data_IF_484318683620
#
_entry.id   IF_484318683620
#
_cell.length_a   1.000
_cell.length_b   1.000
_cell.length_c   1.000
_cell.angle_alpha   90.00
_cell.angle_beta   90.00
_cell.angle_gamma   90.00
#
_symmetry.space_group_name_H-M   'P 1'
#
loop_
_entity.id
_entity.type
_entity.pdbx_description
1 polymer ?
#
# COMPACT_ATOMS: atom_id res chain seq x y z
N UNK A 1 9.20 8.98 -14.38
CA UNK A 1 7.85 7.85 -13.87
C UNK A 1 6.36 8.84 -14.01
N UNK A 2 5.49 7.97 -14.45
CA UNK A 2 4.14 8.53 -14.04
C UNK A 2 3.33 7.54 -13.37
N UNK A 3 2.27 8.27 -12.88
CA UNK A 3 1.26 6.99 -11.60
C UNK A 3 0.14 6.91 -12.96
N UNK A 4 0.60 4.99 -12.62
CA UNK A 4 -1.35 4.66 -13.30
C UNK A 4 -2.73 4.76 -12.38
N UNK A 5 -2.63 4.96 -11.17
CA UNK A 5 -2.99 5.87 -10.31
C UNK A 5 -4.17 6.96 -10.44
N UNK A 6 -5.51 7.06 -10.03
CA UNK A 6 -6.10 8.73 -9.77
C UNK A 6 -6.58 8.23 -8.70
N UNK A 7 -6.67 9.76 -8.11
CA UNK A 7 -7.59 9.84 -6.43
C UNK A 7 -8.87 9.30 -6.72
N UNK A 8 -9.62 8.67 -5.49
CA UNK A 8 -10.73 8.30 -6.12
C UNK A 8 -11.73 9.09 -6.03
N UNK A 9 -13.14 9.27 -6.39
CA UNK A 9 -13.84 10.02 -6.94
C UNK A 9 -15.48 9.38 -7.31
N UNK A 10 -16.46 10.40 -7.33
CA UNK A 10 -17.42 10.45 -7.55
C UNK A 10 -18.00 9.49 -8.29
N UNK A 11 -17.26 9.79 -9.62
CA UNK A 11 -17.28 9.07 -11.21
C UNK A 11 -16.60 7.79 -11.22
N UNK A 12 -16.01 6.93 -10.19
CA UNK A 12 -15.65 5.77 -10.24
C UNK A 12 -16.64 4.94 -9.70
N UNK A 13 -16.91 3.82 -10.54
CA UNK A 13 -17.79 2.76 -10.86
C UNK A 13 -16.89 1.62 -9.56
N UNK A 14 -17.64 1.65 -8.09
CA UNK A 14 -17.06 0.88 -8.09
C UNK A 14 -17.86 -0.92 -7.11
N UNK A 15 -19.77 -0.70 -7.49
CA UNK A 15 -20.42 -1.85 -7.17
C UNK A 15 -20.23 -3.59 -7.77
N UNK A 16 -19.39 -3.31 -8.72
CA UNK A 16 -19.42 -4.75 -9.16
C UNK A 16 -18.17 -5.04 -8.61
N UNK A 17 -17.37 -4.38 -8.26
CA UNK A 17 -15.68 -4.68 -7.83
C UNK A 17 -15.66 -6.06 -7.32
N UNK A 18 -14.69 -6.43 -7.47
CA UNK A 18 -14.74 -8.41 -7.23
C UNK A 18 -13.25 -8.83 -6.75
N UNK A 19 -12.83 -8.82 -6.16
CA UNK A 19 -11.00 -9.36 -5.67
C UNK A 19 -11.31 -10.90 -4.97
N UNK A 20 -12.01 -11.38 -4.86
CA UNK A 20 -12.31 -12.40 -4.27
C UNK A 20 -12.28 -12.84 -2.53
N UNK A 21 -12.03 -11.48 -1.84
CA UNK A 21 -11.80 -10.77 -0.67
C UNK A 21 -12.81 -10.23 0.21
N UNK A 22 -13.65 -10.74 0.62
CA UNK A 22 -14.99 -9.83 0.74
C UNK A 22 -14.85 -8.21 1.89
N UNK A 23 -14.04 -8.42 2.13
CA UNK A 23 -13.48 -7.36 3.43
C UNK A 23 -13.15 -6.15 2.59
N UNK A 24 -12.29 -6.25 1.58
CA UNK A 24 -11.88 -5.73 0.31
C UNK A 24 -12.95 -4.91 -0.67
N UNK A 25 -13.59 -5.87 -1.06
CA UNK A 25 -14.77 -5.45 -1.95
C UNK A 25 -15.63 -4.51 -0.71
N UNK A 26 -15.89 -4.87 0.43
CA UNK A 26 -16.65 -4.20 0.98
C UNK A 26 -16.34 -2.82 1.41
N UNK A 27 -15.01 -2.27 1.83
CA UNK A 27 -14.53 -1.35 2.09
C UNK A 27 -14.42 -0.78 0.48
N UNK A 28 -14.16 -1.16 -0.60
CA UNK A 28 -14.28 0.33 -1.68
C UNK A 28 -15.67 0.52 -2.17
N UNK A 29 -16.22 -0.52 -1.86
CA UNK A 29 -18.17 -0.19 -2.17
C UNK A 29 -18.81 0.76 -1.12
N UNK A 30 -17.96 0.90 0.22
CA UNK A 30 -19.15 1.16 1.27
C UNK A 30 -18.28 1.92 2.05
N UNK A 31 -16.82 2.37 2.12
CA UNK A 31 -15.69 2.32 3.01
C UNK A 31 -14.75 3.81 3.07
N UNK A 32 -14.68 3.45 1.49
CA UNK A 32 -13.34 4.41 1.04
C UNK A 32 -13.75 5.83 0.74
N UNK A 33 -14.56 6.21 0.46
CA UNK A 33 -15.20 7.22 0.38
C UNK A 33 -15.36 8.27 1.14
N UNK A 34 -15.82 7.56 2.56
CA UNK A 34 -15.56 7.93 3.78
C UNK A 34 -14.48 8.18 4.51
N UNK A 35 -13.55 7.50 4.25
CA UNK A 35 -11.80 7.62 4.72
C UNK A 35 -11.93 8.34 4.36
N UNK A 36 -11.99 8.76 2.84
CA UNK A 36 -10.75 9.59 2.44
C UNK A 36 -11.94 11.14 2.35
N UNK A 37 -12.91 11.33 2.38
CA UNK A 37 -13.61 12.75 2.98
C UNK A 37 -13.05 13.04 4.39
N UNK A 38 -13.03 11.92 5.06
CA UNK A 38 -12.70 12.25 6.65
C UNK A 38 -10.93 12.84 6.91
N UNK A 39 -10.22 12.17 5.95
CA UNK A 39 -8.81 12.28 5.94
C UNK A 39 -8.48 11.17 6.54
N UNK A 40 -8.98 9.95 7.01
CA UNK A 40 -8.30 9.03 7.58
C UNK A 40 -7.44 7.93 6.58
N UNK A 41 -7.71 7.65 5.17
CA UNK A 41 -6.83 7.19 4.08
C UNK A 41 -6.96 7.95 3.00
N UNK A 42 -5.98 7.80 1.96
CA UNK A 42 -5.77 8.40 0.79
C UNK A 42 -6.23 7.19 0.00
N UNK A 43 -7.09 7.19 -1.39
CA UNK A 43 -7.13 5.69 -1.76
C UNK A 43 -7.03 5.85 -3.18
N UNK A 44 -6.45 5.39 -3.98
CA UNK A 44 -5.81 5.68 -5.44
C UNK A 44 -6.43 4.59 -5.98
N UNK A 45 -7.06 4.37 -7.22
CA UNK A 45 -7.79 3.56 -7.69
C UNK A 45 -6.97 3.66 -9.33
N UNK A 46 -6.81 2.31 -10.03
CA UNK A 46 -6.58 2.15 -11.39
C UNK A 46 -8.03 1.96 -11.94
N UNK A 47 -8.62 2.60 -12.99
CA UNK A 47 -9.71 2.60 -13.51
C UNK A 47 -9.55 1.99 -15.35
N UNK A 48 -10.96 1.21 -15.81
CA UNK A 48 -10.52 0.73 -17.15
C UNK A 48 -11.43 2.29 -17.76
N UNK A 49 -11.61 2.47 -19.66
CA UNK A 49 -12.19 3.05 -19.89
C UNK A 49 -13.88 3.77 -19.59
N UNK A 50 -14.26 3.07 -18.94
CA UNK A 50 -15.98 2.88 -18.42
C UNK A 50 -16.25 3.48 -16.83
N UNK A 51 -14.80 3.91 -16.30
CA UNK A 51 -14.55 4.25 -15.20
C UNK A 51 -15.07 3.08 -14.22
N UNK A 52 -14.78 1.96 -14.24
CA UNK A 52 -14.84 0.78 -13.28
C UNK A 52 -13.50 0.73 -12.78
N UNK A 53 -13.45 0.47 -11.77
CA UNK A 53 -12.61 -0.09 -11.00
C UNK A 53 -11.56 -1.28 -11.37
N UNK A 54 -10.40 -1.29 -11.53
CA UNK A 54 -9.61 -2.47 -12.16
C UNK A 54 -9.23 -3.11 -10.36
N UNK A 55 -8.55 -1.70 -9.73
CA UNK A 55 -7.45 -2.37 -8.46
C UNK A 55 -7.52 -0.81 -8.05
N UNK A 56 -7.21 -1.21 -6.66
CA UNK A 56 -6.75 0.21 -5.96
C UNK A 56 -5.85 -0.32 -4.03
N UNK A 57 -5.17 0.77 -4.05
CA UNK A 57 -4.73 0.72 -2.80
C UNK A 57 -5.31 2.33 -1.97
N UNK A 58 -4.93 1.76 -0.52
CA UNK A 58 -5.04 3.37 0.12
C UNK A 58 -3.53 3.24 1.17
N UNK A 59 -3.27 4.73 1.49
CA UNK A 59 -2.72 4.97 1.94
C UNK A 59 -2.52 6.06 3.67
N UNK A 60 -1.38 5.42 4.32
CA UNK A 60 -2.46 6.38 5.65
C UNK A 60 -0.72 6.62 6.71
N UNK A 61 -1.00 7.71 7.51
CA UNK A 61 0.34 7.85 8.15
C UNK A 61 0.32 7.12 9.35
N UNK A 62 1.15 6.68 9.83
CA UNK A 62 1.40 5.73 10.91
C UNK A 62 2.81 5.57 11.87
N UNK A 63 2.58 4.74 12.38
CA UNK A 63 4.26 4.68 13.41
C UNK A 63 4.18 3.04 13.72
N UNK A 64 5.65 2.91 14.01
CA UNK A 64 6.23 1.87 14.56
C UNK A 64 6.89 1.81 15.70
N UNK A 65 6.92 0.45 16.57
CA UNK A 65 7.52 0.96 18.09
C UNK A 65 9.29 0.32 16.93
N UNK A 66 10.22 0.93 17.41
CA UNK A 66 11.70 0.55 17.20
C UNK A 66 12.05 -0.95 17.38
N UNK A 67 11.51 -1.29 18.10
CA UNK A 67 12.05 -3.10 18.73
C UNK A 67 10.74 -3.39 17.75
N UNK A 68 10.61 -3.74 16.87
CA UNK A 68 9.75 -4.21 16.04
C UNK A 68 10.49 -4.41 14.63
N UNK A 69 11.51 -3.28 14.53
CA UNK A 69 12.99 -3.54 13.41
C UNK A 69 13.58 -4.74 14.20
N UNK A 70 14.35 -5.23 12.80
CA UNK A 70 15.12 -6.22 13.28
C UNK A 70 16.94 -5.36 13.81
N UNK A 71 17.00 -5.99 15.02
CA UNK A 71 18.44 -5.98 15.43
C UNK A 71 19.44 -4.97 14.41
N UNK A 72 20.01 -5.85 13.29
CA UNK A 72 20.85 -5.34 12.41
C UNK A 72 20.21 -3.46 11.67
N UNK A 73 19.08 -2.91 11.89
CA UNK A 73 18.55 -2.25 11.08
C UNK A 73 18.61 -0.79 12.11
N UNK A 74 17.90 -1.06 13.31
CA UNK A 74 17.68 -0.58 14.61
C UNK A 74 18.93 -0.09 15.46
N UNK A 75 19.86 -0.69 14.77
CA UNK A 75 21.05 0.33 15.72
C UNK A 75 21.36 1.63 15.94
N UNK A 76 20.91 2.39 14.27
CA UNK A 76 20.86 3.34 13.90
C UNK A 76 20.12 4.45 14.20
N UNK A 77 19.00 4.19 14.77
CA UNK A 77 17.71 4.32 14.80
C UNK A 77 17.65 5.14 16.46
N UNK A 78 17.38 6.74 16.44
CA UNK A 78 17.63 7.44 17.41
C UNK A 78 16.34 6.96 18.54
N UNK A 79 15.06 7.08 17.77
CA UNK A 79 13.59 7.29 18.35
C UNK A 79 13.23 6.34 18.68
N UNK A 80 12.06 6.27 19.68
CA UNK A 80 11.47 4.98 19.82
C UNK A 80 10.44 4.84 19.20
N UNK A 81 9.64 5.50 18.75
CA UNK A 81 8.79 5.30 17.21
C UNK A 81 8.96 5.89 16.25
N UNK A 82 8.72 5.46 15.09
CA UNK A 82 9.37 5.57 13.99
C UNK A 82 8.18 5.81 13.03
N UNK A 83 8.23 7.30 11.88
CA UNK A 83 7.10 7.08 11.08
C UNK A 83 7.12 6.36 9.66
N UNK A 84 6.28 6.06 9.48
CA UNK A 84 6.09 5.11 8.23
C UNK A 84 4.89 5.52 7.68
N UNK A 85 4.62 4.95 6.58
CA UNK A 85 3.52 5.17 5.52
C UNK A 85 2.57 3.57 5.67
N UNK A 86 1.53 3.76 5.87
CA UNK A 86 0.80 2.03 6.11
C UNK A 86 0.23 2.02 4.78
N UNK A 87 0.73 1.33 3.65
CA UNK A 87 -0.11 0.71 3.19
C UNK A 87 -1.02 -0.15 3.06
N UNK A 88 -2.20 0.07 3.33
CA UNK A 88 -3.26 -0.43 4.22
C UNK A 88 -3.93 -2.04 3.28
N UNK A 89 -4.58 -1.60 2.47
CA UNK A 89 -5.10 -2.38 1.57
C UNK A 89 -4.54 -1.95 0.39
N UNK A 90 -4.58 -3.08 -0.68
CA UNK A 90 -4.20 -3.46 -2.31
C UNK A 90 -4.52 -4.54 -2.57
N UNK A 91 -5.22 -4.17 -3.84
CA UNK A 91 -6.24 -5.50 -4.50
C UNK A 91 -7.20 -4.93 -5.72
N UNK A 92 -6.86 -6.15 -6.46
CA UNK A 92 -7.49 -6.10 -7.56
C UNK A 92 -8.50 -6.78 -8.53
N UNK A 93 -9.21 -6.55 -8.99
CA UNK A 93 -10.16 -7.11 -9.48
C UNK A 93 -10.30 -8.26 -10.20
N UNK A 94 -10.91 -9.57 -9.99
CA UNK A 94 -10.12 -10.75 -10.90
C UNK A 94 -10.75 -10.89 -12.21
N UNK A 95 -11.12 -10.10 -12.79
CA UNK A 95 -11.43 -10.03 -14.21
C UNK A 95 -9.87 -9.69 -15.09
N UNK A 96 -9.24 -9.33 -13.98
CA UNK A 96 -7.27 -8.62 -14.34
C UNK A 96 -6.42 -9.46 -13.88
N UNK A 97 -6.77 -10.89 -13.65
CA UNK A 97 -5.45 -11.88 -13.02
C UNK A 97 -4.47 -11.59 -13.94
N UNK A 98 -4.79 -12.29 -15.34
CA UNK A 98 -3.32 -12.36 -15.68
C UNK A 98 -2.51 -11.25 -15.92
N UNK A 99 -3.44 -9.71 -15.59
CA UNK A 99 -2.58 -8.53 -16.43
C UNK A 99 -1.20 -7.62 -15.28
N UNK A 100 -1.23 -8.72 -14.22
CA UNK A 100 -0.36 -8.20 -13.44
C UNK A 100 -0.70 -6.99 -12.70
N UNK A 101 -1.91 -7.05 -12.53
CA UNK A 101 -2.29 -5.62 -12.02
C UNK A 101 -1.21 -5.41 -10.22
N UNK A 102 -1.51 -6.13 -9.54
CA UNK A 102 -1.34 -6.83 -8.38
C UNK A 102 0.86 -6.03 -8.06
N UNK A 103 1.05 -6.28 -9.00
CA UNK A 103 2.70 -6.36 -8.87
C UNK A 103 2.39 -4.20 -8.96
N UNK A 104 1.82 -3.73 -10.25
CA UNK A 104 1.75 -3.02 -11.05
C UNK A 104 1.27 -1.86 -10.01
N UNK A 105 0.01 -1.91 -8.92
CA UNK A 105 -0.44 -1.20 -8.35
C UNK A 105 0.33 -1.23 -7.44
N UNK A 106 1.53 -2.24 -6.70
CA UNK A 106 2.20 -2.15 -5.45
C UNK A 106 3.24 -0.99 -5.92
N UNK A 107 4.03 -1.30 -7.01
CA UNK A 107 5.38 -0.48 -8.24
C UNK A 107 4.38 1.15 -7.95
N UNK A 108 3.44 1.20 -7.89
CA UNK A 108 2.76 3.06 -8.12
C UNK A 108 2.68 3.20 -6.77
N UNK A 109 2.27 2.11 -5.79
CA UNK A 109 2.19 2.97 -4.15
C UNK A 109 3.88 3.03 -3.97
N UNK A 110 4.56 2.42 -3.90
CA UNK A 110 5.80 2.54 -3.58
C UNK A 110 6.95 3.59 -3.98
N UNK A 111 6.05 3.84 -5.72
CA UNK A 111 6.75 5.29 -5.95
C UNK A 111 6.15 6.11 -5.41
N UNK A 112 4.92 6.54 -5.25
CA UNK A 112 3.75 7.40 -4.43
C UNK A 112 4.55 7.63 -2.92
N UNK A 113 4.61 6.48 -2.52
CA UNK A 113 5.27 6.75 -0.85
C UNK A 113 6.71 6.97 -0.84
N UNK A 114 7.49 6.86 -1.79
CA UNK A 114 8.59 7.69 -2.25
C UNK A 114 8.97 9.09 -1.93
N UNK A 115 8.17 9.84 -3.16
CA UNK A 115 7.62 10.81 -3.26
C UNK A 115 7.24 11.70 -1.96
N UNK A 116 6.37 11.16 -1.00
CA UNK A 116 5.95 11.83 0.10
C UNK A 116 6.79 11.79 1.08
N UNK A 117 7.58 10.77 0.67
CA UNK A 117 9.17 10.67 1.83
C UNK A 117 10.23 11.81 1.56
N UNK A 118 9.78 12.50 0.64
CA UNK A 118 10.79 13.58 0.24
C UNK A 118 10.59 14.85 0.50
N UNK A 119 8.99 14.38 1.24
CA UNK A 119 8.27 15.73 1.81
C UNK A 119 7.83 15.78 3.53
N UNK A 120 7.92 14.75 3.64
CA UNK A 120 7.31 14.08 5.12
C UNK A 120 8.32 13.62 5.46
N UNK A 121 8.75 13.28 6.41
CA UNK A 121 9.11 12.32 7.06
C UNK A 121 8.73 10.77 7.32
N UNK A 122 9.25 9.58 6.14
CA UNK A 122 8.57 8.39 6.67
C UNK A 122 9.74 7.44 6.17
N UNK A 123 10.39 6.56 7.25
CA UNK A 123 11.12 5.91 7.01
C UNK A 123 11.05 4.45 6.36
N UNK A 124 9.76 3.90 6.14
CA UNK A 124 8.71 2.62 5.73
C UNK A 124 7.95 2.60 5.00
N UNK A 125 7.46 1.15 4.37
CA UNK A 125 6.34 1.32 4.23
C UNK A 125 5.95 -0.32 4.29
N UNK A 126 4.95 0.30 5.10
CA UNK A 126 4.32 -1.30 5.95
C UNK A 126 3.11 -1.62 5.38
N UNK A 127 3.11 -3.19 5.79
CA UNK A 127 1.73 -3.32 5.67
C UNK A 127 1.36 -4.69 6.21
N UNK A 128 0.31 -4.78 6.69
CA UNK A 128 -0.01 -6.12 7.34
C UNK A 128 -1.27 -7.23 6.44
N UNK A 129 -0.48 -7.88 5.80
CA UNK A 129 -0.84 -9.24 4.64
C UNK A 129 -2.12 -10.11 5.39
N UNK A 130 -3.28 -9.90 4.67
CA UNK A 130 -4.50 -10.30 4.88
C UNK A 130 -4.52 -12.11 4.97
N UNK A 131 -3.53 -12.66 4.63
CA UNK A 131 -3.13 -14.35 4.90
C UNK A 131 -2.07 -14.52 4.01
N UNK A 132 -1.79 -15.69 3.73
CA UNK A 132 -0.11 -16.42 3.23
C UNK A 132 0.08 -16.13 2.02
N UNK A 133 -0.74 -16.27 1.29
CA UNK A 133 -0.96 -15.45 -0.43
C UNK A 133 -0.38 -14.26 -0.44
N UNK A 134 -1.02 -12.99 0.52
CA UNK A 134 -0.33 -11.59 0.50
C UNK A 134 1.38 -11.34 0.55
N UNK A 135 1.32 -12.59 1.96
CA UNK A 135 2.45 -12.77 2.62
C UNK A 135 3.81 -12.84 1.17
N UNK A 136 3.34 -14.03 1.02
CA UNK A 136 4.26 -14.56 -0.19
C UNK A 136 4.45 -13.46 -1.16
N UNK A 137 3.71 -12.81 -1.45
CA UNK A 137 3.24 -11.72 -2.74
C UNK A 137 4.28 -10.17 -2.07
N UNK A 138 4.33 -9.66 -0.98
CA UNK A 138 5.21 -8.85 -0.12
C UNK A 138 6.84 -9.31 -0.01
N UNK A 139 6.55 -10.81 0.34
CA UNK A 139 7.81 -11.15 0.50
C UNK A 139 8.97 -10.94 -0.83
N UNK A 140 8.23 -11.67 -2.08
CA UNK A 140 8.56 -11.32 -3.58
C UNK A 140 8.99 -10.14 -4.07
N UNK A 141 8.63 -8.87 -3.45
CA UNK A 141 9.26 -7.85 -3.59
C UNK A 141 10.09 -7.23 -2.71
N UNK A 142 10.38 -7.76 -2.03
CA UNK A 142 11.67 -7.00 -0.84
C UNK A 142 11.12 -7.10 0.57
N UNK A 143 9.78 -6.82 0.83
CA UNK A 143 9.35 -6.72 1.97
C UNK A 143 10.08 -7.69 3.11
N UNK A 144 10.33 -7.24 4.11
CA UNK A 144 10.56 -8.79 5.11
C UNK A 144 9.62 -8.21 6.27
N UNK A 145 9.29 -9.35 7.10
CA UNK A 145 8.92 -9.66 8.71
C UNK A 145 9.83 -8.42 9.84
N UNK A 146 8.42 -7.94 10.28
CA UNK A 146 8.64 -7.18 11.60
C UNK A 146 9.09 -8.16 12.67
N UNK A 147 9.43 -8.13 13.62
CA UNK A 147 9.83 -9.32 14.69
C UNK A 147 8.68 -9.07 16.01
N UNK A 148 8.34 -10.55 16.07
CA UNK A 148 7.46 -10.96 16.73
C UNK A 148 5.56 -10.48 16.03
N UNK A 149 5.35 -10.48 14.88
CA UNK A 149 4.53 -9.98 13.60
C UNK A 149 3.98 -10.27 12.77
N UNK A 150 2.98 -10.74 12.12
CA UNK A 150 2.31 -10.79 10.84
C UNK A 150 2.49 -9.20 9.65
N UNK A 151 3.48 -8.33 10.41
CA UNK A 151 3.25 -7.07 9.47
C UNK A 151 4.75 -7.51 8.91
N UNK A 152 4.48 -6.62 7.95
CA UNK A 152 6.39 -6.59 6.80
C UNK A 152 6.36 -5.03 6.47
N UNK A 153 7.15 -5.06 6.34
CA UNK A 153 7.95 -3.58 5.73
C UNK A 153 9.12 -3.70 4.93
N UNK A 154 9.29 -2.37 4.09
CA UNK A 154 10.42 -2.32 3.48
C UNK A 154 10.45 -1.23 3.67
N UNK A 155 12.41 -0.59 3.43
CA UNK A 155 12.35 0.67 4.22
C UNK A 155 12.56 1.35 2.94
N UNK A 156 12.03 2.97 2.90
CA UNK A 156 12.34 3.87 2.19
C UNK A 156 14.04 3.81 1.61
N UNK A 157 15.00 3.40 2.09
CA UNK A 157 16.61 3.32 1.50
C UNK A 157 16.06 2.78 0.41
N UNK A 158 15.58 1.06 0.75
CA UNK A 158 15.51 0.12 -0.65
C UNK A 158 14.42 0.88 -1.32
N UNK A 159 13.18 1.31 -1.15
CA UNK A 159 12.31 1.20 -2.11
C UNK A 159 13.33 2.52 -3.04
N UNK A 160 14.17 3.57 -2.09
CA UNK A 160 14.37 4.69 -3.16
C UNK A 160 15.70 4.37 -4.12
N UNK A 161 15.99 2.90 -4.20
CA UNK A 161 16.68 2.80 -5.10
C UNK A 161 16.06 1.97 -6.09
N UNK A 162 14.74 1.38 -6.21
CA UNK A 162 13.73 1.45 -7.30
C UNK A 162 13.98 2.17 -8.05
N UNK A 163 13.45 3.77 -7.85
CA UNK A 163 13.31 4.84 -8.75
C UNK A 163 14.47 5.51 -8.78
N UNK A 164 15.78 5.32 -8.50
CA UNK A 164 16.77 6.12 -8.58
C UNK A 164 17.70 5.57 -9.79
N UNK A 165 17.73 6.71 -10.81
CA UNK A 165 18.27 6.33 -12.36
C UNK A 165 19.81 6.56 -11.83
#
# INVERSE_FOLDING_TARGET
MSYCTEILNSSHKRDEFDCEQESLNLYIQKHAGQDVERHLAACFVMANEQNEIKGYYTLSNSSIDKDLIPISIRKKLSYKNLPVTLLGRLARDRKYKTERLGETLLLDALYRCYNISLNIGSMAVVVDPINEKAQTFYLKYGFINLTDSKKMFISMKTVSRLFKS
#
